data_IF_628247288133
#
_entry.id   IF_628247288133
#
_cell.length_a   1.000
_cell.length_b   1.000
_cell.length_c   1.000
_cell.angle_alpha   90.00
_cell.angle_beta   90.00
_cell.angle_gamma   90.00
#
_symmetry.space_group_name_H-M   'P 1'
#
loop_
_entity.id
_entity.type
_entity.pdbx_description
1 polymer ?
#
# COMPACT_ATOMS: atom_id res chain seq x y z
N UNK A 1 -22.44 16.22 -2.70
CA UNK A 1 -22.20 15.06 -3.33
C UNK A 1 -20.90 14.32 -3.26
N UNK A 2 -20.42 15.20 -2.52
CA UNK A 2 -18.78 15.42 -1.77
C UNK A 2 -18.17 13.98 -1.14
N UNK A 3 -19.09 14.13 0.19
CA UNK A 3 -19.32 13.38 1.17
C UNK A 3 -19.27 11.54 1.08
N UNK A 4 -20.27 11.22 0.15
CA UNK A 4 -20.96 10.09 -0.29
C UNK A 4 -19.77 9.54 -1.06
N UNK A 5 -18.46 10.11 -2.11
CA UNK A 5 -17.68 9.34 -2.36
C UNK A 5 -16.83 9.33 -1.57
N UNK A 6 -16.23 10.25 -0.56
CA UNK A 6 -15.40 10.20 0.19
C UNK A 6 -15.46 8.70 1.58
N UNK A 7 -16.58 8.66 1.79
CA UNK A 7 -17.18 7.72 2.42
C UNK A 7 -17.36 5.96 1.91
N UNK A 8 -17.63 6.34 0.46
CA UNK A 8 -17.10 5.23 -0.01
C UNK A 8 -15.69 5.05 -0.30
N UNK A 9 -14.66 5.83 -0.14
CA UNK A 9 -13.57 5.94 -0.35
C UNK A 9 -13.13 4.81 0.79
N UNK A 10 -13.55 5.60 1.94
CA UNK A 10 -13.43 5.16 3.66
C UNK A 10 -12.88 3.76 3.95
N UNK A 11 -14.29 3.01 2.96
CA UNK A 11 -14.38 1.28 3.15
C UNK A 11 -13.49 0.77 2.45
N UNK A 12 -12.49 1.32 1.45
CA UNK A 12 -11.36 0.46 0.84
C UNK A 12 -9.98 0.91 1.66
N UNK A 13 -9.90 1.18 2.83
CA UNK A 13 -9.16 1.71 3.78
C UNK A 13 -9.15 0.92 5.16
N UNK A 14 -8.25 -0.05 5.11
CA UNK A 14 -7.88 -0.13 6.56
C UNK A 14 -6.87 -0.33 7.56
N UNK A 15 -7.00 0.35 8.88
CA UNK A 15 -5.48 0.87 9.57
C UNK A 15 -5.40 -0.61 10.44
N UNK A 16 -3.98 -0.78 10.72
CA UNK A 16 -3.59 -2.27 11.47
C UNK A 16 -2.36 -1.86 11.85
N UNK A 17 -1.69 -1.85 13.31
CA UNK A 17 -0.66 -2.00 14.17
C UNK A 17 0.36 -3.07 13.50
N UNK A 18 1.73 -1.95 13.60
CA UNK A 18 2.99 -2.96 13.44
C UNK A 18 2.87 -4.56 13.39
N UNK A 19 2.79 -5.34 14.34
CA UNK A 19 3.03 -5.89 15.47
C UNK A 19 1.69 -7.15 14.79
N UNK A 20 -0.14 -6.56 14.74
CA UNK A 20 -0.81 -7.09 14.08
C UNK A 20 -0.22 -7.45 13.15
N UNK A 21 -0.05 -6.53 11.88
CA UNK A 21 0.15 -6.59 10.93
C UNK A 21 1.87 -7.94 10.09
N UNK A 22 2.85 -8.03 11.37
CA UNK A 22 3.57 -8.97 11.37
C UNK A 22 3.89 -10.44 11.33
N UNK A 23 2.56 -10.17 12.01
CA UNK A 23 2.11 -11.92 12.79
C UNK A 23 0.64 -12.48 11.47
N UNK A 24 0.58 -11.16 10.62
CA UNK A 24 -0.50 -11.83 9.63
C UNK A 24 -0.85 -11.21 8.19
N UNK A 25 0.53 -10.88 7.90
CA UNK A 25 1.03 -9.94 6.76
C UNK A 25 0.52 -10.75 5.46
N UNK A 26 0.36 -12.24 5.62
CA UNK A 26 -0.20 -12.78 4.45
C UNK A 26 -1.62 -12.22 3.98
N UNK A 27 -2.36 -12.54 5.33
CA UNK A 27 -3.72 -12.03 5.18
C UNK A 27 -4.78 -10.43 4.18
N UNK A 28 -3.44 -9.72 4.92
CA UNK A 28 -3.39 -8.31 5.11
C UNK A 28 -2.82 -8.16 3.26
N UNK A 29 -2.34 -9.08 2.82
CA UNK A 29 -1.80 -8.62 1.41
C UNK A 29 -3.12 -9.43 0.15
N UNK A 30 -3.97 -10.40 0.84
CA UNK A 30 -5.23 -10.47 0.20
C UNK A 30 -6.07 -9.97 0.09
N UNK A 31 -6.28 -8.49 1.23
CA UNK A 31 -6.64 -7.99 1.44
C UNK A 31 -6.46 -6.71 0.22
N UNK A 32 -5.63 -6.51 -0.13
CA UNK A 32 -4.14 -5.63 -1.18
C UNK A 32 -4.85 -5.94 -2.70
N UNK A 33 -4.86 -7.76 -2.68
CA UNK A 33 -4.95 -7.94 -3.59
C UNK A 33 -6.62 -7.70 -4.29
N UNK A 34 -7.53 -7.25 -3.53
CA UNK A 34 -8.75 -6.91 -3.55
C UNK A 34 -8.93 -5.82 -3.74
N UNK A 35 -7.98 -4.66 -3.61
CA UNK A 35 -7.95 -3.37 -3.48
C UNK A 35 -8.00 -2.82 -2.52
N UNK A 36 -7.99 -3.08 -1.38
CA UNK A 36 -7.88 -2.75 -0.20
C UNK A 36 -6.90 -1.60 0.14
N UNK A 37 -6.80 -0.46 0.75
CA UNK A 37 -5.54 0.40 1.11
C UNK A 37 -5.34 -0.22 2.96
N UNK A 38 -4.32 -0.21 3.13
CA UNK A 38 -4.11 -0.70 4.22
C UNK A 38 -2.88 -0.02 5.03
N UNK A 39 -3.37 0.57 6.05
CA UNK A 39 -2.77 1.99 6.67
C UNK A 39 -1.60 1.08 8.21
N UNK A 40 -0.47 1.26 8.24
CA UNK A 40 0.23 0.70 9.44
C UNK A 40 0.24 1.57 10.41
N UNK A 41 -0.01 1.25 11.17
CA UNK A 41 0.15 1.92 12.77
C UNK A 41 1.32 1.80 13.69
N UNK A 42 1.91 2.76 14.02
CA UNK A 42 3.20 2.92 15.37
C UNK A 42 2.62 3.97 16.30
N UNK A 43 2.17 3.24 17.87
CA UNK A 43 2.49 4.31 18.82
C UNK A 43 1.20 5.40 18.28
N UNK A 44 0.00 4.74 17.77
CA UNK A 44 -0.99 5.67 17.16
C UNK A 44 -0.59 6.26 15.59
N UNK A 45 0.77 6.40 14.86
CA UNK A 45 0.80 7.13 14.29
C UNK A 45 1.28 6.33 12.94
N UNK A 46 0.67 6.81 11.37
CA UNK A 46 0.81 6.25 11.02
C UNK A 46 2.46 6.42 10.20
N UNK A 47 2.57 5.18 9.96
CA UNK A 47 4.14 5.18 9.48
C UNK A 47 4.71 4.72 8.20
N UNK A 48 3.17 3.84 7.46
CA UNK A 48 3.12 2.99 6.36
C UNK A 48 2.19 3.13 5.10
N UNK A 49 2.24 2.79 4.19
CA UNK A 49 0.93 2.13 3.37
C UNK A 49 0.96 0.72 2.43
N UNK A 50 -0.05 0.41 2.51
CA UNK A 50 0.46 -0.98 1.72
C UNK A 50 -1.07 -0.69 0.56
N UNK A 51 -0.96 -0.87 -0.49
CA UNK A 51 -2.05 -0.93 -1.54
C UNK A 51 -1.37 -1.53 -2.75
N UNK A 52 -2.38 -1.57 -3.57
CA UNK A 52 -1.63 -2.19 -4.94
C UNK A 52 -0.90 -1.11 -5.61
N UNK A 53 0.31 -1.55 -6.17
CA UNK A 53 0.96 -0.88 -7.33
C UNK A 53 0.26 -0.35 -8.27
N UNK A 54 0.23 0.84 -8.31
CA UNK A 54 -0.42 1.82 -9.55
C UNK A 54 -0.05 2.16 -10.92
N UNK A 55 1.16 0.76 -11.02
CA UNK A 55 1.81 0.52 -12.25
C UNK A 55 1.11 -0.39 -12.55
N UNK A 56 0.50 -0.76 -13.96
CA UNK A 56 -0.16 -1.91 -14.55
C UNK A 56 1.54 -2.49 -15.26
N UNK A 57 2.12 -3.04 -14.12
CA UNK A 57 2.63 -4.14 -14.64
C UNK A 57 2.04 -5.76 -14.12
N UNK A 58 2.52 -6.12 -15.26
CA UNK A 58 2.18 -7.43 -15.59
C UNK A 58 2.43 -8.80 -14.64
N UNK A 59 2.93 -7.88 -13.50
CA UNK A 59 3.50 -8.84 -11.97
C UNK A 59 5.05 -9.12 -12.03
N UNK A 60 6.30 -8.47 -13.39
CA UNK A 60 6.63 -9.57 -13.65
C UNK A 60 8.16 -8.79 -12.53
N UNK A 61 9.27 -8.92 -12.01
CA UNK A 61 9.90 -8.24 -11.24
C UNK A 61 10.82 -7.62 -11.93
N UNK A 62 11.20 -7.91 -13.36
CA UNK A 62 11.93 -6.84 -14.47
C UNK A 62 11.34 -5.76 -14.55
N UNK A 63 9.75 -5.29 -14.89
CA UNK A 63 9.37 -4.64 -14.49
C UNK A 63 9.55 -3.47 -13.80
N UNK A 64 10.24 -3.83 -12.65
CA UNK A 64 10.23 -2.98 -11.32
C UNK A 64 11.75 -2.26 -11.08
N UNK A 65 12.21 -3.80 -11.69
CA UNK A 65 13.60 -3.19 -11.59
C UNK A 65 14.64 -1.95 -12.44
N UNK A 66 13.34 -2.42 -13.83
CA UNK A 66 14.34 -1.12 -14.59
C UNK A 66 13.33 0.23 -14.65
N UNK A 67 12.74 0.38 -13.21
CA UNK A 67 12.65 1.42 -13.02
C UNK A 67 13.72 2.63 -11.82
N UNK A 68 14.28 1.68 -11.07
CA UNK A 68 14.67 2.06 -10.29
C UNK A 68 16.42 2.51 -10.95
N UNK A 69 16.77 2.20 -11.58
CA UNK A 69 17.83 2.45 -12.73
C UNK A 69 17.75 3.82 -13.54
N UNK A 70 16.56 4.26 -13.78
CA UNK A 70 16.57 5.41 -14.53
C UNK A 70 16.76 6.42 -13.47
N UNK A 71 16.48 6.48 -12.18
CA UNK A 71 16.06 7.73 -11.17
C UNK A 71 17.96 7.87 -11.20
N UNK A 72 18.13 9.45 -11.12
CA UNK A 72 18.94 10.00 -11.58
C UNK A 72 19.51 9.69 -9.70
N UNK A 73 20.89 9.30 -10.13
CA UNK A 73 21.49 9.27 -8.61
C UNK A 73 21.76 10.58 -7.40
N UNK A 74 21.11 10.09 -6.49
CA UNK A 74 20.92 11.48 -5.42
C UNK A 74 21.79 12.11 -5.36
N UNK A 75 21.81 13.44 -5.94
CA UNK A 75 23.00 14.83 -6.20
C UNK A 75 23.25 14.58 -4.41
N UNK A 76 23.50 14.45 -3.46
CA UNK A 76 24.56 15.05 -2.57
C UNK A 76 24.87 16.67 -2.50
#
# INVERSE_FOLDING_TARGET
MTRLFNDLLYCILKTVGAKVLKENFSAYLRLVKEGETILVMERNQVVAEIKKPSIESDGTIENFLQKEEKRPPFKS
#
